data_IF_397178379297
#
_entry.id   IF_397178379297
#
_cell.length_a   1.000
_cell.length_b   1.000
_cell.length_c   1.000
_cell.angle_alpha   90.00
_cell.angle_beta   90.00
_cell.angle_gamma   90.00
#
_symmetry.space_group_name_H-M   'P 1'
#
loop_
_entity.id
_entity.type
_entity.pdbx_description
1 polymer ?
#
# COMPACT_ATOMS: atom_id res chain seq x y z
N UNK A 1 -20.03 5.51 -6.83
CA UNK A 1 -20.33 5.12 -8.12
C UNK A 1 -19.25 4.88 -9.25
N UNK A 2 -18.19 6.22 -9.18
CA UNK A 2 -17.13 6.22 -10.15
C UNK A 2 -16.10 5.26 -10.18
N UNK A 3 -15.70 4.62 -9.31
CA UNK A 3 -14.51 4.04 -8.79
C UNK A 3 -15.26 2.49 -9.35
N UNK A 4 -16.06 2.08 -9.27
CA UNK A 4 -16.86 0.72 -9.68
C UNK A 4 -16.49 0.73 -11.04
N UNK A 5 -17.12 1.58 -11.46
CA UNK A 5 -17.43 2.02 -13.32
C UNK A 5 -15.63 1.93 -14.28
N UNK A 6 -14.80 1.94 -13.30
CA UNK A 6 -13.06 1.81 -13.35
C UNK A 6 -12.60 0.56 -13.41
N UNK A 7 -12.94 0.19 -12.27
CA UNK A 7 -12.53 -1.35 -11.30
C UNK A 7 -13.33 -2.57 -11.90
N UNK A 8 -14.10 -2.21 -12.64
CA UNK A 8 -14.80 -3.57 -12.79
C UNK A 8 -16.09 -3.71 -12.25
N UNK A 9 -17.64 -4.43 -12.74
CA UNK A 9 -18.56 -5.32 -12.17
C UNK A 9 -18.13 -5.94 -11.09
N UNK A 10 -17.14 -7.02 -11.14
CA UNK A 10 -16.57 -8.20 -10.34
C UNK A 10 -16.26 -7.25 -8.82
N UNK A 11 -15.29 -6.63 -8.74
CA UNK A 11 -14.93 -5.69 -7.53
C UNK A 11 -16.02 -5.02 -6.87
N UNK A 12 -16.83 -4.23 -8.25
CA UNK A 12 -17.97 -3.37 -7.67
C UNK A 12 -18.63 -4.02 -6.81
N UNK A 13 -19.23 -5.42 -7.19
CA UNK A 13 -20.04 -6.04 -6.97
C UNK A 13 -19.53 -6.69 -4.93
N UNK A 14 -18.17 -7.17 -5.28
CA UNK A 14 -17.92 -7.74 -3.63
C UNK A 14 -17.52 -6.17 -2.91
N UNK A 15 -17.50 -5.36 -3.41
CA UNK A 15 -17.33 -4.14 -2.53
C UNK A 15 -18.75 -3.80 -2.14
N UNK A 16 -19.73 -4.00 -2.65
CA UNK A 16 -20.73 -3.88 -2.48
C UNK A 16 -21.43 -4.82 -1.77
N UNK A 17 -21.60 -5.95 -1.95
CA UNK A 17 -22.15 -7.27 -0.77
C UNK A 17 -20.98 -7.08 0.58
N UNK A 18 -19.61 -6.62 0.83
CA UNK A 18 -19.24 -6.30 1.86
C UNK A 18 -19.58 -5.22 2.46
N UNK A 19 -19.98 -3.91 2.04
CA UNK A 19 -21.14 -2.77 2.27
C UNK A 19 -22.42 -3.19 2.70
N UNK A 20 -22.81 -4.21 2.57
CA UNK A 20 -24.29 -4.64 2.70
C UNK A 20 -24.21 -5.54 3.93
N UNK A 21 -22.95 -6.64 3.65
CA UNK A 21 -22.81 -7.34 4.85
C UNK A 21 -22.19 -6.88 6.32
N UNK A 22 -22.17 -5.96 6.28
CA UNK A 22 -20.93 -4.56 7.52
C UNK A 22 -22.41 -3.81 8.09
N UNK A 23 -23.20 -3.61 7.19
CA UNK A 23 -24.28 -2.80 7.73
C UNK A 23 -25.68 -3.49 7.99
N UNK A 24 -26.09 -4.70 7.59
CA UNK A 24 -27.48 -5.50 7.13
C UNK A 24 -27.02 -6.88 7.98
N UNK A 25 -25.93 -7.31 8.31
CA UNK A 25 -25.26 -8.22 9.00
C UNK A 25 -24.39 -8.03 10.54
N UNK A 26 -23.49 -7.41 10.13
CA UNK A 26 -22.58 -7.29 11.11
C UNK A 26 -23.00 -6.64 12.28
N UNK A 27 -23.52 -5.37 11.59
CA UNK A 27 -24.19 -3.76 12.38
C UNK A 27 -25.21 -4.64 13.33
N UNK A 28 -26.28 -5.28 12.66
CA UNK A 28 -27.60 -5.56 13.29
C UNK A 28 -27.05 -6.61 14.81
N UNK A 29 -26.68 -7.93 13.88
CA UNK A 29 -26.08 -8.88 15.05
C UNK A 29 -25.42 -8.18 16.15
N UNK A 30 -24.44 -7.52 16.22
CA UNK A 30 -23.63 -6.74 17.60
C UNK A 30 -24.46 -6.12 18.78
N UNK A 31 -25.54 -4.73 17.47
CA UNK A 31 -26.33 -4.38 18.35
C UNK A 31 -27.49 -5.28 18.57
N UNK A 32 -27.47 -6.47 18.42
CA UNK A 32 -28.46 -7.06 19.27
C UNK A 32 -27.49 -8.40 20.59
N UNK A 33 -26.74 -8.68 20.37
CA UNK A 33 -25.81 -8.50 21.33
C UNK A 33 -25.67 -8.05 22.67
N UNK A 34 -25.41 -6.88 21.84
CA UNK A 34 -25.29 -5.27 22.76
C UNK A 34 -26.70 -5.31 23.72
N UNK A 35 -27.24 -5.26 23.29
CA UNK A 35 -29.11 -4.72 24.11
C UNK A 35 -29.22 -6.46 25.02
N UNK A 36 -28.13 -7.25 25.36
CA UNK A 36 -28.43 -8.25 26.28
C UNK A 36 -27.13 -8.45 27.04
N UNK A 37 -26.32 -7.24 26.84
CA UNK A 37 -25.48 -7.41 27.93
C UNK A 37 -26.15 -6.89 29.19
N UNK A 38 -25.42 -6.94 30.07
CA UNK A 38 -25.69 -6.75 31.63
C UNK A 38 -25.15 -6.01 31.74
N UNK A 39 -25.58 -4.76 32.88
CA UNK A 39 -25.88 -3.49 32.95
C UNK A 39 -24.09 -3.56 33.97
N UNK A 40 -23.11 -2.57 33.87
CA UNK A 40 -21.65 -2.59 33.98
C UNK A 40 -20.69 -3.08 32.77
N UNK A 41 -21.13 -3.70 31.88
CA UNK A 41 -20.01 -3.94 30.62
C UNK A 41 -19.63 -2.66 29.90
N UNK A 42 -18.88 -2.28 29.72
CA UNK A 42 -18.44 -1.32 29.06
C UNK A 42 -17.57 -1.35 27.61
N UNK A 43 -17.44 -0.42 26.76
CA UNK A 43 -17.22 -0.68 25.37
C UNK A 43 -15.57 -0.40 25.52
N UNK A 44 -14.73 -1.23 24.99
CA UNK A 44 -13.16 -2.01 24.96
C UNK A 44 -12.74 -0.45 24.50
N UNK A 45 -13.25 0.11 23.55
CA UNK A 45 -12.77 1.15 23.39
C UNK A 45 -12.85 2.72 23.61
N UNK A 46 -14.04 2.48 24.67
CA UNK A 46 -14.61 3.81 25.58
C UNK A 46 -14.98 3.14 27.07
N UNK A 47 -14.65 3.43 27.57
CA UNK A 47 -15.12 3.25 29.60
C UNK A 47 -16.45 4.34 29.95
N UNK A 48 -16.71 5.25 29.07
CA UNK A 48 -17.63 6.03 29.02
C UNK A 48 -19.05 6.06 28.48
N UNK A 49 -18.94 4.20 27.63
CA UNK A 49 -20.05 3.86 26.74
C UNK A 49 -20.28 2.88 27.28
N UNK A 50 -21.97 2.31 27.90
CA UNK A 50 -22.19 1.09 28.32
C UNK A 50 -22.59 0.74 26.93
N UNK A 51 -22.54 -0.83 27.25
CA UNK A 51 -22.59 -1.85 26.06
C UNK A 51 -24.28 -2.09 25.69
N UNK A 52 -24.96 -1.72 26.56
CA UNK A 52 -25.97 -1.55 26.68
C UNK A 52 -27.10 -0.22 26.15
N UNK A 53 -26.32 1.00 25.93
CA UNK A 53 -26.61 2.27 25.38
C UNK A 53 -25.78 2.64 24.56
N UNK A 54 -25.31 1.48 23.56
CA UNK A 54 -24.52 1.79 22.56
C UNK A 54 -25.46 2.22 21.61
N UNK A 55 -25.31 3.47 21.26
CA UNK A 55 -25.57 4.39 19.20
C UNK A 55 -24.92 3.33 18.34
N UNK A 56 -25.48 3.30 17.04
CA UNK A 56 -25.25 2.47 16.21
C UNK A 56 -23.92 3.45 15.46
N UNK A 57 -23.75 4.46 15.90
CA UNK A 57 -22.61 5.31 15.20
C UNK A 57 -21.02 4.72 16.45
N UNK A 58 -21.34 3.70 17.70
CA UNK A 58 -20.51 3.53 18.53
C UNK A 58 -20.10 2.10 17.99
N UNK A 59 -21.39 1.46 17.61
CA UNK A 59 -20.89 0.02 17.12
C UNK A 59 -20.19 0.33 16.00
N UNK A 60 -20.79 0.60 14.80
CA UNK A 60 -20.03 1.35 13.34
C UNK A 60 -18.23 1.20 13.97
N UNK A 61 -17.78 2.49 15.12
CA UNK A 61 -16.18 3.03 14.74
C UNK A 61 -15.64 1.99 16.02
N UNK A 62 -16.53 0.97 16.77
CA UNK A 62 -15.58 0.41 18.04
C UNK A 62 -15.32 -0.85 17.56
N UNK A 63 -16.58 -1.65 16.78
CA UNK A 63 -16.21 -3.17 16.43
C UNK A 63 -16.52 -3.07 14.73
N UNK A 64 -17.52 -2.67 14.31
CA UNK A 64 -17.53 -3.00 12.67
C UNK A 64 -16.22 -2.41 11.84
N UNK A 65 -15.49 -1.24 12.18
CA UNK A 65 -14.09 -0.93 11.72
C UNK A 65 -13.23 -1.82 12.07
N UNK A 66 -12.93 -2.35 13.21
CA UNK A 66 -11.84 -2.93 13.95
C UNK A 66 -11.95 -4.88 13.08
N UNK A 67 -13.28 -5.26 13.00
CA UNK A 67 -13.56 -6.19 11.89
C UNK A 67 -13.30 -6.09 10.74
N UNK A 68 -13.95 -5.14 9.92
CA UNK A 68 -13.05 -4.71 8.75
C UNK A 68 -11.37 -4.38 8.59
N UNK A 69 -10.86 -4.03 9.17
CA UNK A 69 -9.35 -4.18 8.97
C UNK A 69 -8.65 -4.97 9.56
N UNK A 70 -9.57 -6.16 10.18
CA UNK A 70 -9.04 -7.31 10.55
C UNK A 70 -9.21 -8.36 9.06
N UNK A 71 -10.46 -7.77 8.44
CA UNK A 71 -10.53 -8.51 7.05
C UNK A 71 -9.49 -8.11 6.15
N UNK A 72 -9.00 -7.24 6.00
CA UNK A 72 -8.33 -5.83 4.77
C UNK A 72 -6.88 -6.89 5.40
N UNK A 73 -6.53 -6.96 6.56
CA UNK A 73 -5.24 -7.81 6.99
C UNK A 73 -5.32 -9.26 6.73
N UNK A 74 -6.09 -10.04 6.97
CA UNK A 74 -6.20 -11.37 6.42
C UNK A 74 -6.48 -11.44 5.12
N UNK A 75 -7.24 -10.93 4.77
CA UNK A 75 -7.07 -10.71 2.83
C UNK A 75 -5.81 -10.17 2.48
N UNK A 76 -5.39 -9.31 2.79
CA UNK A 76 -3.55 -8.80 2.81
C UNK A 76 -2.42 -9.80 2.94
N UNK A 77 -2.82 -10.78 4.66
CA UNK A 77 -1.84 -12.01 4.23
C UNK A 77 -2.24 -13.27 3.69
N UNK A 78 -3.43 -13.39 2.69
CA UNK A 78 -3.55 -14.35 1.81
C UNK A 78 -3.13 -14.37 0.80
N UNK A 79 -3.32 -12.76 0.40
CA UNK A 79 -2.90 -12.43 -0.77
C UNK A 79 -1.26 -12.08 -0.85
N UNK A 80 -0.33 -11.92 0.02
CA UNK A 80 0.92 -12.68 0.73
C UNK A 80 1.59 -13.91 0.02
N UNK A 81 0.43 -14.56 0.96
CA UNK A 81 0.74 -16.10 0.58
C UNK A 81 0.75 -16.50 -0.94
N UNK A 82 -0.41 -16.27 -1.61
CA UNK A 82 -0.74 -16.61 -3.14
C UNK A 82 0.55 -15.94 -4.13
N UNK A 83 1.28 -14.88 -3.16
CA UNK A 83 2.21 -13.79 -4.37
C UNK A 83 3.39 -14.74 -4.04
N UNK A 84 3.67 -15.31 -3.29
CA UNK A 84 4.88 -16.77 -2.68
C UNK A 84 4.97 -17.02 -4.20
N UNK A 85 4.40 -18.04 -4.86
CA UNK A 85 4.89 -18.46 -6.02
C UNK A 85 5.54 -17.77 -7.21
N UNK A 86 5.10 -16.72 -7.64
CA UNK A 86 4.92 -15.29 -8.31
C UNK A 86 6.27 -15.13 -8.24
N UNK A 87 6.52 -14.89 -6.91
CA UNK A 87 7.56 -14.32 -6.31
C UNK A 87 8.96 -15.07 -6.92
N UNK A 88 8.89 -16.51 -6.03
CA UNK A 88 9.84 -17.43 -6.52
C UNK A 88 10.02 -17.85 -7.78
N UNK A 89 8.88 -17.87 -8.52
CA UNK A 89 9.69 -17.99 -10.03
C UNK A 89 10.11 -16.90 -10.71
N UNK A 90 10.01 -15.63 -10.60
CA UNK A 90 10.50 -14.33 -11.49
C UNK A 90 11.80 -13.88 -10.41
N UNK A 91 12.13 -14.70 -9.14
CA UNK A 91 13.51 -14.37 -8.90
C UNK A 91 14.61 -15.47 -9.65
N UNK A 92 13.59 -16.74 -9.59
CA UNK A 92 14.58 -17.93 -10.31
C UNK A 92 14.76 -17.93 -11.75
N UNK A 93 14.15 -17.37 -12.61
CA UNK A 93 14.04 -16.47 -13.63
C UNK A 93 15.28 -15.58 -14.09
N UNK A 94 14.84 -14.47 -13.28
CA UNK A 94 16.14 -13.37 -13.03
C UNK A 94 17.15 -13.84 -12.88
N UNK A 95 17.60 -14.59 -12.01
CA UNK A 95 18.75 -15.41 -11.58
C UNK A 95 19.16 -16.05 -12.79
N UNK A 96 18.33 -16.91 -13.27
CA UNK A 96 18.77 -17.57 -15.13
C UNK A 96 19.41 -16.54 -16.43
N UNK A 97 18.54 -15.85 -16.67
CA UNK A 97 18.53 -14.63 -17.17
C UNK A 97 19.99 -14.02 -17.13
N UNK A 98 20.20 -13.46 -15.78
CA UNK A 98 21.33 -13.24 -15.13
C UNK A 98 22.75 -14.11 -15.93
N UNK A 99 22.62 -15.21 -15.66
CA UNK A 99 23.52 -16.34 -16.02
C UNK A 99 23.60 -16.78 -17.78
N UNK A 100 22.74 -16.37 -18.55
CA UNK A 100 22.65 -16.78 -19.94
C UNK A 100 23.26 -15.14 -20.78
N UNK A 101 23.20 -14.32 -19.79
CA UNK A 101 24.05 -12.69 -20.59
C UNK A 101 24.59 -12.27 -20.15
N UNK A 102 26.17 -12.93 -20.62
CA UNK A 102 27.39 -12.09 -19.79
C UNK A 102 27.28 -10.83 -20.56
N UNK A 103 26.38 -9.81 -20.83
CA UNK A 103 26.20 -8.50 -20.83
C UNK A 103 27.15 -7.48 -19.74
N UNK A 104 28.15 -7.26 -20.13
CA UNK A 104 28.66 -6.09 -18.75
C UNK A 104 27.63 -5.39 -18.71
N UNK A 105 27.75 -5.02 -17.03
CA UNK A 105 26.81 -4.04 -16.59
C UNK A 105 27.16 -2.65 -16.83
N UNK A 106 26.66 -2.17 -17.27
CA UNK A 106 26.65 -0.54 -18.51
C UNK A 106 27.25 -0.01 -16.85
N UNK A 107 28.57 0.68 -16.65
CA UNK A 107 28.85 1.64 -15.84
C UNK A 107 27.68 2.24 -15.36
N UNK A 108 27.05 3.04 -16.17
CA UNK A 108 25.97 3.75 -15.86
C UNK A 108 24.69 3.65 -15.13
N UNK A 109 24.35 2.15 -15.31
CA UNK A 109 23.66 1.11 -14.55
C UNK A 109 24.15 0.93 -13.07
N UNK A 110 25.02 0.65 -12.94
CA UNK A 110 25.88 0.75 -11.82
C UNK A 110 25.84 2.38 -11.00
N UNK A 111 26.15 2.87 -11.46
CA UNK A 111 25.87 4.88 -10.58
C UNK A 111 24.45 4.83 -10.65
N UNK A 112 23.16 4.16 -11.07
CA UNK A 112 22.23 4.56 -10.68
C UNK A 112 21.59 3.79 -9.70
N UNK A 113 21.78 2.62 -9.77
CA UNK A 113 21.96 1.59 -8.95
C UNK A 113 22.21 2.14 -7.24
N UNK A 114 23.48 2.68 -7.57
CA UNK A 114 24.55 3.05 -6.07
C UNK A 114 23.69 3.82 -5.69
N UNK A 115 23.58 5.42 -6.91
CA UNK A 115 22.50 6.58 -6.87
C UNK A 115 20.81 6.31 -5.73
N UNK A 116 20.70 5.18 -6.33
CA UNK A 116 19.15 5.05 -5.89
C UNK A 116 19.44 4.30 -4.08
N UNK A 117 20.51 3.33 -4.06
CA UNK A 117 20.18 3.19 -2.59
C UNK A 117 20.79 4.12 -1.81
N UNK A 118 21.99 5.08 -1.95
CA UNK A 118 22.36 6.07 -1.18
C UNK A 118 21.33 6.90 -0.88
N UNK A 119 20.37 7.37 -1.94
CA UNK A 119 19.22 8.43 -2.08
C UNK A 119 17.86 7.62 -1.36
N UNK A 120 18.02 5.93 -1.17
CA UNK A 120 17.15 5.54 -0.08
C UNK A 120 17.41 5.38 1.34
N UNK A 121 18.53 5.42 2.01
CA UNK A 121 19.28 5.37 3.10
C UNK A 121 18.91 7.08 3.64
N UNK A 122 19.16 7.94 2.85
CA UNK A 122 19.25 9.62 2.98
C UNK A 122 17.95 9.82 3.54
N UNK A 123 16.97 9.28 2.90
CA UNK A 123 15.72 9.30 2.88
C UNK A 123 15.38 8.89 3.77
N UNK A 124 15.92 7.37 4.60
CA UNK A 124 15.26 6.87 5.75
C UNK A 124 15.67 7.35 6.99
N UNK A 125 16.94 7.64 6.64
CA UNK A 125 17.30 8.44 7.98
C UNK A 125 16.37 9.49 8.12
N UNK A 126 15.80 11.18 7.42
CA UNK A 126 15.29 11.48 7.56
C UNK A 126 13.85 11.52 8.32
N UNK A 127 13.68 10.07 6.93
CA UNK A 127 11.89 9.29 7.80
C UNK A 127 12.13 9.31 9.06
N UNK A 128 13.13 8.83 9.66
CA UNK A 128 13.03 8.33 10.83
C UNK A 128 13.37 9.08 12.15
N UNK A 129 13.49 10.24 11.40
CA UNK A 129 13.43 11.63 12.76
C UNK A 129 14.85 11.13 13.72
N UNK A 130 15.84 10.52 12.89
CA UNK A 130 17.34 10.68 14.06
C UNK A 130 17.18 9.27 14.41
N UNK A 131 16.55 8.14 14.19
CA UNK A 131 16.91 7.13 15.00
C UNK A 131 17.33 5.91 14.04
N UNK A 132 18.84 5.80 13.85
CA UNK A 132 19.22 5.72 13.31
C UNK A 132 18.85 3.73 13.30
N UNK A 133 18.24 3.13 14.28
CA UNK A 133 18.56 1.68 14.09
C UNK A 133 16.96 1.50 13.62
N UNK A 134 15.97 2.40 13.20
CA UNK A 134 14.65 2.61 12.47
C UNK A 134 15.05 2.55 11.31
N UNK A 135 15.80 3.97 11.18
CA UNK A 135 16.55 4.36 9.43
C UNK A 135 16.92 2.75 8.73
N UNK A 136 17.83 2.25 9.65
CA UNK A 136 18.63 1.61 9.09
C UNK A 136 17.40 0.14 8.45
N UNK A 137 17.00 -0.53 9.72
CA UNK A 137 16.20 -1.48 9.57
C UNK A 137 15.16 -1.21 8.35
N UNK A 138 14.21 -0.52 9.16
CA UNK A 138 12.95 -0.07 7.87
C UNK A 138 13.63 0.15 6.61
N UNK A 139 14.48 1.02 5.99
CA UNK A 139 15.12 0.99 4.68
C UNK A 139 15.73 -0.01 4.30
N UNK A 140 16.67 -0.89 4.72
CA UNK A 140 16.96 -2.33 4.29
C UNK A 140 15.64 -3.06 3.74
N UNK A 141 14.59 -3.39 4.94
CA UNK A 141 13.37 -3.90 4.59
C UNK A 141 12.40 -3.14 3.95
N UNK A 142 12.23 -2.25 3.41
CA UNK A 142 11.50 -1.61 2.24
C UNK A 142 12.34 -1.71 0.86
N UNK A 143 13.93 -1.78 0.86
CA UNK A 143 14.63 -1.95 -0.22
C UNK A 143 14.23 -3.08 -0.58
N UNK A 144 14.56 -4.12 0.45
CA UNK A 144 14.10 -5.19 0.14
C UNK A 144 12.31 -6.00 -0.55
N UNK A 145 11.87 -5.29 0.17
CA UNK A 145 10.63 -5.62 -0.24
C UNK A 145 10.33 -4.71 -1.70
N UNK A 146 10.36 -3.62 -1.62
CA UNK A 146 10.48 -2.90 -3.09
C UNK A 146 11.15 -3.83 -4.10
N UNK A 147 12.38 -4.22 -4.28
CA UNK A 147 13.24 -4.63 -5.03
C UNK A 147 12.45 -5.91 -5.55
N UNK A 148 11.69 -7.00 -4.59
CA UNK A 148 11.24 -8.18 -4.74
C UNK A 148 10.07 -7.76 -5.66
N UNK A 149 9.08 -6.94 -5.18
CA UNK A 149 7.86 -6.75 -5.81
C UNK A 149 7.49 -5.99 -6.76
N UNK A 150 8.64 -5.47 -7.50
CA UNK A 150 9.47 -4.42 -8.76
C UNK A 150 9.08 -5.92 -9.79
N UNK A 151 10.43 -6.89 -9.02
CA UNK A 151 10.98 -7.97 -9.99
C UNK A 151 9.32 -8.57 -10.59
N UNK A 152 8.28 -8.93 -9.45
CA UNK A 152 7.17 -9.45 -9.83
C UNK A 152 6.25 -8.84 -11.02
N UNK A 153 6.14 -7.29 -10.48
CA UNK A 153 5.43 -6.30 -11.06
C UNK A 153 6.02 -6.37 -12.66
N UNK A 154 7.14 -5.81 -12.73
CA UNK A 154 7.92 -6.10 -14.41
C UNK A 154 7.03 -7.33 -14.70
N UNK A 155 7.69 -8.76 -14.02
CA UNK A 155 6.95 -9.71 -14.68
C UNK A 155 5.45 -9.84 -15.36
N UNK A 156 4.39 -10.09 -14.02
CA UNK A 156 3.11 -9.40 -14.21
C UNK A 156 3.01 -8.10 -15.56
N UNK A 157 3.43 -7.11 -15.39
CA UNK A 157 2.88 -6.69 -16.51
C UNK A 157 3.42 -6.88 -17.59
N UNK A 158 4.40 -7.19 -17.69
CA UNK A 158 4.84 -7.81 -19.27
C UNK A 158 4.06 -8.95 -19.70
N UNK A 159 3.28 -9.68 -19.34
CA UNK A 159 2.39 -10.72 -19.92
C UNK A 159 1.06 -10.35 -19.51
N UNK A 160 0.57 -9.46 -19.00
CA UNK A 160 -0.69 -9.62 -18.18
C UNK A 160 -0.97 -8.09 -18.82
N UNK A 161 0.02 -6.62 -18.36
CA UNK A 161 -0.60 -5.56 -18.61
C UNK A 161 -0.74 -4.93 -16.86
N UNK A 162 -0.42 -3.53 -16.82
CA UNK A 162 -0.40 -2.45 -15.77
C UNK A 162 -2.12 -3.16 -14.96
N UNK A 163 -2.89 -2.98 -15.76
CA UNK A 163 -4.51 -2.94 -15.58
C UNK A 163 -4.73 -4.01 -14.51
N UNK A 164 -3.80 -5.25 -15.20
CA UNK A 164 -4.11 -6.26 -14.33
C UNK A 164 -3.50 -6.70 -13.21
N UNK A 165 -2.75 -5.55 -13.26
CA UNK A 165 -1.23 -5.62 -11.77
C UNK A 165 -2.18 -5.91 -10.82
N UNK A 166 -1.66 -6.83 -9.25
CA UNK A 166 -2.39 -6.80 -8.38
C UNK A 166 -1.38 -5.77 -7.05
N UNK A 167 -1.52 -4.56 -7.59
CA UNK A 167 -0.45 -3.62 -7.05
C UNK A 167 -1.42 -3.30 -5.34
N UNK A 168 -2.96 -3.52 -4.98
CA UNK A 168 -3.00 -3.44 -3.86
C UNK A 168 -3.22 -4.49 -3.19
N UNK A 169 -2.59 -5.92 -3.54
CA UNK A 169 -2.71 -6.76 -2.57
C UNK A 169 -1.00 -6.88 -2.21
N UNK A 170 -0.01 -6.61 -2.96
CA UNK A 170 1.24 -6.17 -3.04
C UNK A 170 1.39 -4.97 -1.97
N UNK A 171 0.70 -4.14 -1.96
CA UNK A 171 0.74 -3.17 -1.05
C UNK A 171 0.27 -3.37 0.10
N UNK A 172 -1.09 -4.00 0.22
CA UNK A 172 -1.11 -4.47 1.86
C UNK A 172 -0.10 -5.60 2.50
N UNK A 173 0.55 -6.44 1.40
CA UNK A 173 1.45 -7.70 2.27
C UNK A 173 2.50 -6.56 2.65
N UNK A 174 2.96 -5.64 1.83
CA UNK A 174 3.97 -4.79 1.92
C UNK A 174 4.06 -4.20 3.68
N UNK A 175 3.08 -3.76 3.56
CA UNK A 175 2.33 -2.51 4.52
C UNK A 175 2.21 -3.59 6.26
N UNK A 176 1.82 -5.09 6.56
CA UNK A 176 1.52 -5.72 6.83
C UNK A 176 3.47 -6.27 7.35
N UNK A 177 3.93 -6.68 6.70
CA UNK A 177 5.47 -6.81 7.00
C UNK A 177 5.99 -5.86 7.77
N UNK A 178 6.23 -4.59 7.08
CA UNK A 178 6.90 -2.94 7.71
C UNK A 178 6.21 -3.52 9.20
N UNK A 179 5.10 -3.08 9.10
CA UNK A 179 4.08 -2.74 10.66
C UNK A 179 4.71 -3.70 11.00
N UNK A 180 4.23 -5.42 11.48
CA UNK A 180 4.68 -6.20 11.97
C UNK A 180 6.28 -6.08 12.68
N UNK A 181 7.19 -5.49 11.70
CA UNK A 181 8.39 -5.34 11.42
C UNK A 181 8.48 -4.43 12.84
N UNK A 182 7.52 -3.21 12.87
CA UNK A 182 7.80 -1.99 14.11
C UNK A 182 7.13 -2.72 15.46
N UNK A 183 6.20 -3.19 15.14
CA UNK A 183 5.41 -3.75 16.07
C UNK A 183 6.32 -4.75 17.05
N UNK A 184 6.97 -5.67 16.26
CA UNK A 184 8.39 -6.24 17.01
C UNK A 184 9.38 -5.88 17.57
N UNK A 185 9.97 -4.27 16.96
CA UNK A 185 10.57 -3.61 17.46
C UNK A 185 10.32 -2.45 18.51
N UNK A 186 8.61 -2.71 18.83
CA UNK A 186 8.22 -1.39 20.00
C UNK A 186 8.15 0.04 19.43
N UNK A 187 8.65 -0.02 17.84
CA UNK A 187 7.89 1.18 17.39
C UNK A 187 6.25 1.62 17.18
N UNK A 188 5.90 2.11 18.00
CA UNK A 188 4.80 2.31 18.55
C UNK A 188 4.08 3.83 18.37
N UNK A 189 5.12 5.06 18.78
CA UNK A 189 5.08 6.02 18.93
C UNK A 189 4.08 6.77 17.67
N UNK A 190 3.61 7.88 17.75
CA UNK A 190 2.66 8.49 16.44
C UNK A 190 3.73 9.00 15.60
N UNK A 191 4.99 9.40 15.99
CA UNK A 191 6.26 9.69 14.95
C UNK A 191 6.33 8.50 13.99
N UNK A 192 6.90 6.97 14.46
CA UNK A 192 6.76 6.03 14.16
C UNK A 192 5.69 5.84 13.13
N UNK A 193 4.52 5.89 13.09
CA UNK A 193 3.69 5.06 12.64
C UNK A 193 3.81 6.48 11.41
N UNK A 194 4.03 7.53 11.44
CA UNK A 194 4.61 8.34 10.03
C UNK A 194 5.74 7.94 9.15
N UNK A 195 6.81 7.79 10.03
CA UNK A 195 7.62 7.04 9.29
C UNK A 195 7.31 5.37 9.05
N UNK A 196 6.07 4.57 9.09
CA UNK A 196 5.86 3.52 8.67
C UNK A 196 5.35 3.60 7.15
N UNK A 197 4.48 4.36 7.60
CA UNK A 197 3.47 5.11 6.21
C UNK A 197 4.27 5.81 4.99
N UNK A 198 5.33 6.33 5.44
CA UNK A 198 6.43 6.88 4.61
C UNK A 198 7.27 5.74 3.82
N UNK A 199 7.89 5.08 4.51
CA UNK A 199 8.15 3.43 3.92
C UNK A 199 7.35 2.65 3.33
N UNK A 200 6.10 2.32 3.64
CA UNK A 200 4.64 2.12 2.92
C UNK A 200 4.78 2.70 1.50
N UNK A 201 4.92 3.62 1.53
CA UNK A 201 4.26 4.92 0.35
C UNK A 201 5.84 4.30 -0.61
N UNK A 202 7.18 5.01 -0.05
CA UNK A 202 8.02 4.34 -1.02
C UNK A 202 8.00 2.94 -1.91
N UNK A 203 7.70 1.86 -0.95
CA UNK A 203 7.33 0.32 -1.43
C UNK A 203 6.43 0.30 -2.76
N UNK A 204 5.45 0.93 -2.31
CA UNK A 204 3.77 1.08 -3.04
C UNK A 204 4.60 1.73 -4.73
N UNK A 205 4.80 2.75 -4.85
CA UNK A 205 5.77 4.18 -5.60
C UNK A 205 6.33 2.89 -6.56
N UNK A 206 7.66 2.28 -5.42
CA UNK A 206 8.12 1.78 -6.77
C UNK A 206 7.97 0.59 -7.42
N UNK A 207 6.63 -0.12 -6.43
CA UNK A 207 6.33 -1.08 -7.68
C UNK A 207 5.66 -0.75 -8.29
N UNK A 208 4.58 0.50 -8.68
CA UNK A 208 3.76 0.72 -9.29
C UNK A 208 4.78 1.44 -10.67
N UNK A 209 5.74 2.48 -10.30
CA UNK A 209 6.52 2.78 -11.16
C UNK A 209 7.53 1.54 -12.07
N UNK A 210 7.60 0.63 -11.70
CA UNK A 210 8.65 -0.30 -11.65
C UNK A 210 8.00 -1.30 -12.81
N UNK A 211 6.19 -1.70 -12.24
CA UNK A 211 5.54 -1.80 -13.39
C UNK A 211 5.03 -1.26 -14.43
N UNK A 212 5.08 0.20 -14.62
CA UNK A 212 4.93 0.99 -15.35
C UNK A 212 5.80 0.78 -16.78
N UNK A 213 7.02 0.97 -16.15
CA UNK A 213 8.09 1.11 -16.53
C UNK A 213 8.59 0.14 -17.81
N UNK A 214 8.39 -1.43 -16.61
CA UNK A 214 8.26 -2.85 -17.87
C UNK A 214 7.30 -2.55 -18.97
N UNK A 215 6.21 -1.93 -18.78
CA UNK A 215 5.43 -2.03 -19.83
C UNK A 215 5.75 -1.30 -20.60
N UNK A 216 6.46 0.35 -20.54
CA UNK A 216 6.93 0.88 -21.75
C UNK A 216 7.74 1.06 -21.91
N UNK A 217 8.61 -0.09 -21.34
CA UNK A 217 9.70 -0.62 -22.49
C UNK A 217 9.54 -1.70 -23.24
N UNK A 218 8.29 -2.79 -22.83
CA UNK A 218 7.64 -3.79 -23.82
C UNK A 218 6.88 -2.85 -24.93
N UNK A 219 6.08 -1.97 -24.58
CA UNK A 219 5.46 -1.36 -26.17
C UNK A 219 6.68 -0.27 -26.90
N UNK A 220 7.46 0.23 -26.16
CA UNK A 220 8.67 0.51 -26.83
C UNK A 220 9.31 0.15 -27.76
N UNK A 221 9.62 -1.14 -27.59
CA UNK A 221 10.40 -2.54 -28.05
C UNK A 221 9.41 -2.52 -28.98
N UNK A 222 8.45 -3.01 -28.80
CA UNK A 222 7.44 -3.38 -30.15
C UNK A 222 7.05 -2.59 -30.97
N UNK A 223 6.93 -1.26 -30.90
CA UNK A 223 6.87 0.07 -31.65
C UNK A 223 8.69 0.06 -32.65
N UNK A 224 9.18 -0.15 -31.96
CA UNK A 224 10.60 -0.23 -32.83
C UNK A 224 10.76 0.91 -32.64
N UNK A 225 10.52 1.78 -31.37
CA UNK A 225 10.89 3.30 -30.73
C UNK A 225 12.76 2.66 -29.81
N UNK A 226 12.99 3.90 -30.18
CA UNK A 226 14.53 4.35 -29.10
C UNK A 226 14.30 4.17 -27.58
N UNK A 227 15.06 3.46 -27.22
CA UNK A 227 15.33 3.22 -25.39
C UNK A 227 15.85 4.59 -24.53
N UNK A 228 16.44 5.67 -25.44
CA UNK A 228 16.96 6.51 -24.62
C UNK A 228 16.00 7.42 -24.44
N UNK A 229 15.26 8.12 -25.47
CA UNK A 229 13.75 8.37 -25.61
C UNK A 229 12.66 8.24 -24.92
N UNK A 230 12.76 6.74 -24.91
CA UNK A 230 11.65 6.29 -24.01
C UNK A 230 12.09 5.96 -22.45
N UNK A 231 13.25 6.59 -21.95
CA UNK A 231 13.69 6.77 -20.56
C UNK A 231 13.35 8.36 -20.52
N UNK A 232 13.99 9.14 -21.51
CA UNK A 232 13.80 10.63 -20.77
C UNK A 232 12.09 10.97 -20.88
N UNK A 233 11.46 10.58 -22.14
CA UNK A 233 9.92 10.93 -21.79
C UNK A 233 9.63 10.35 -20.32
N UNK A 234 9.96 9.04 -19.96
CA UNK A 234 9.36 8.39 -18.63
C UNK A 234 9.57 9.35 -18.14
N UNK A 235 10.85 9.78 -17.40
CA UNK A 235 11.40 10.14 -16.74
C UNK A 235 10.18 11.65 -16.78
N UNK A 236 10.33 12.50 -17.27
CA UNK A 236 9.80 13.54 -17.49
C UNK A 236 8.23 13.26 -17.16
N UNK A 237 7.46 12.47 -17.71
CA UNK A 237 5.83 11.91 -17.03
C UNK A 237 6.09 11.72 -15.54
N UNK A 238 6.93 11.02 -15.20
CA UNK A 238 6.73 10.84 -13.25
C UNK A 238 7.72 11.92 -12.67
N UNK A 239 8.06 13.20 -13.17
CA UNK A 239 8.48 14.27 -12.39
C UNK A 239 6.60 15.21 -12.27
N UNK A 240 6.21 14.86 -13.63
CA UNK A 240 5.24 15.80 -14.36
C UNK A 240 3.64 15.01 -13.06
N UNK A 241 3.80 13.75 -13.53
CA UNK A 241 3.23 13.25 -12.14
C UNK A 241 3.15 13.57 -11.07
N UNK A 242 4.57 13.80 -10.37
CA UNK A 242 4.66 13.51 -8.79
C UNK A 242 4.43 15.45 -8.62
N UNK A 243 4.48 16.11 -9.33
CA UNK A 243 4.24 17.94 -9.23
C UNK A 243 2.38 17.91 -9.05
N UNK A 244 1.88 16.88 -10.11
CA UNK A 244 0.18 17.04 -10.13
C UNK A 244 -0.19 16.31 -8.94
N UNK A 245 -0.01 15.50 -8.04
CA UNK A 245 0.01 14.97 -7.49
C UNK A 245 0.22 15.37 -6.01
N UNK A 246 1.29 16.14 -5.99
CA UNK A 246 1.63 16.72 -4.85
C UNK A 246 1.05 18.30 -4.53
N UNK A 247 0.84 18.80 -5.87
CA UNK A 247 -0.02 19.80 -6.35
C UNK A 247 -1.65 19.72 -5.35
N UNK A 248 -1.98 18.91 -6.15
CA UNK A 248 -3.38 18.23 -5.85
C UNK A 248 -3.59 17.88 -4.10
N UNK A 249 -2.93 17.46 -3.77
CA UNK A 249 -2.63 17.32 -1.85
C UNK A 249 -2.46 18.31 -1.48
N UNK A 250 -1.32 19.45 -1.69
CA UNK A 250 -1.70 20.39 -1.14
C UNK A 250 -2.80 21.54 -1.29
N UNK A 251 -3.58 21.75 -2.01
CA UNK A 251 -4.50 22.53 -2.36
C UNK A 251 -5.80 21.53 -2.02
N UNK A 252 -5.20 20.29 -1.44
CA UNK A 252 -6.72 20.00 -0.80
C UNK A 252 -6.49 19.76 0.43
N UNK A 253 -5.32 19.77 0.98
CA UNK A 253 -4.53 19.82 2.40
C UNK A 253 -5.23 20.53 3.83
N UNK A 254 -5.99 21.68 3.55
CA UNK A 254 -6.65 22.64 4.32
C UNK A 254 -8.43 21.50 4.65
N UNK A 255 -8.57 21.21 3.52
CA UNK A 255 -10.00 20.01 3.54
C UNK A 255 -9.81 18.96 4.32
N UNK A 256 -8.80 18.39 4.04
CA UNK A 256 -8.61 17.00 4.10
C UNK A 256 -7.56 17.01 5.95
N UNK A 257 -7.36 18.29 6.62
CA UNK A 257 -6.91 18.09 7.99
C UNK A 257 -7.92 18.27 8.73
N UNK A 258 -9.30 18.75 7.70
CA UNK A 258 -10.51 18.75 9.01
C UNK A 258 -11.12 17.44 9.58
N UNK A 259 -10.98 17.59 10.78
CA UNK A 259 -11.21 16.45 11.92
C UNK A 259 -12.53 16.47 11.91
N UNK A 260 -14.08 15.60 12.16
CA UNK A 260 -14.94 16.00 13.00
C UNK A 260 -15.73 15.31 12.26
N UNK A 261 -17.44 14.93 12.67
CA UNK A 261 -18.44 14.26 12.48
C UNK A 261 -18.75 14.70 10.80
N UNK A 262 -18.53 16.25 10.54
CA UNK A 262 -18.99 16.88 9.48
C UNK A 262 -17.78 17.46 8.64
N UNK A 263 -16.60 16.58 7.97
CA UNK A 263 -15.92 17.05 6.77
C UNK A 263 -16.37 16.64 5.57
N UNK A 264 -16.43 17.88 4.57
CA UNK A 264 -16.69 17.72 3.50
C UNK A 264 -16.16 16.54 2.40
N UNK A 265 -14.78 16.44 2.75
CA UNK A 265 -13.51 14.98 2.22
C UNK A 265 -13.24 14.30 3.54
N UNK A 266 -13.37 13.21 3.90
CA UNK A 266 -12.82 12.67 4.64
C UNK A 266 -12.06 11.57 3.93
N UNK A 267 -10.79 11.80 4.43
CA UNK A 267 -9.41 10.92 3.95
C UNK A 267 -9.82 9.46 3.60
N UNK A 268 -9.62 8.94 2.84
CA UNK A 268 -9.69 7.66 2.21
C UNK A 268 -9.56 6.76 3.24
N UNK A 269 -8.45 7.12 4.24
CA UNK A 269 -7.90 6.27 4.88
C UNK A 269 -8.35 6.99 6.25
N UNK A 270 -8.99 7.73 6.73
CA UNK A 270 -9.16 8.40 8.19
C UNK A 270 -10.91 7.87 8.74
N UNK A 271 -11.35 6.88 7.59
CA UNK A 271 -12.87 6.03 8.68
C UNK A 271 -12.45 4.50 8.86
N UNK A 272 -11.35 3.98 8.62
CA UNK A 272 -10.30 3.36 9.07
C UNK A 272 -9.72 2.83 10.65
#
# INVERSE_FOLDING_TARGET
>A
LGIGFIVGIEVSLTMFAGSILSNFGIMPLIGYFSSLGKDGATVWNNPSVAINAMHVKNIAGSYVKYIGAGMMLSGGLIGAIKLIPTIVSSIKETMHAKSSNGAGSSSVGNIILLGGIVVVFIAGFVVSGGNILLAITASILSLFLSLLFVIVSGRLTGTIGTSNLPVSGMTIASLVLVTLLFVVMGWTNPANNKSLLLFGTFIVTAISVGGGYAQSQKVSFIVGGDKNEMQKYFAISGIVGVIVVVATILLLSSQLAMTGDNVPFALPQANL
#
